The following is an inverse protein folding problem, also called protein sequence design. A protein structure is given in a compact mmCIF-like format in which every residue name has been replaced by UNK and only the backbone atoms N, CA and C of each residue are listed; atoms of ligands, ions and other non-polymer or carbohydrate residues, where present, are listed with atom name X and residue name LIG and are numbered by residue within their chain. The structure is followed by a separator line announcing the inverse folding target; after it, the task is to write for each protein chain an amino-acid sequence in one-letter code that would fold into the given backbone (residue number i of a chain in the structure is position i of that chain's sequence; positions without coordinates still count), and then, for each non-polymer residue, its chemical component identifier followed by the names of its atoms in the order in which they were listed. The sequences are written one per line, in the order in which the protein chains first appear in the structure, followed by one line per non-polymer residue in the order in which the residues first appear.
data_IF_725655313239
#
_entry.id   IF_725655313239
#
_cell.length_a   1.000
_cell.length_b   1.000
_cell.length_c   1.000
_cell.angle_alpha   90.00
_cell.angle_beta   90.00
_cell.angle_gamma   90.00
#
_symmetry.space_group_name_H-M   'P 1'
#
loop_
_entity.id
_entity.type
_entity.pdbx_description
1 polymer ?
#
# COMPACT_ATOMS: atom_id res chain seq x y z
N UNK A 1 18.71 -2.32 -5.50
CA UNK A 1 17.41 -1.48 -5.36
C UNK A 1 17.65 -1.37 -3.69
N UNK A 2 17.22 -2.43 -3.32
CA UNK A 2 16.49 -2.57 -2.08
C UNK A 2 17.54 -2.20 -0.77
N UNK A 3 18.87 -2.36 -1.25
CA UNK A 3 19.68 -1.89 -0.25
C UNK A 3 19.95 -0.59 -0.48
N UNK A 4 20.19 -0.05 -1.44
CA UNK A 4 20.44 1.41 -2.03
C UNK A 4 19.52 2.48 -1.11
N UNK A 5 18.24 1.77 -0.74
CA UNK A 5 16.89 2.64 -0.37
C UNK A 5 17.30 2.32 1.29
N UNK A 6 17.62 1.35 1.58
CA UNK A 6 18.51 1.28 3.02
C UNK A 6 19.40 2.14 3.79
N UNK A 7 20.23 2.24 2.59
CA UNK A 7 21.68 2.94 2.94
C UNK A 7 21.32 4.66 2.55
N UNK A 8 19.96 5.16 1.97
CA UNK A 8 19.52 6.55 1.84
C UNK A 8 18.64 6.69 3.43
N UNK A 9 17.87 5.79 3.79
CA UNK A 9 17.54 5.82 5.15
C UNK A 9 18.01 5.72 6.11
N UNK A 10 19.42 5.14 6.49
CA UNK A 10 20.59 5.08 7.49
C UNK A 10 21.16 6.74 7.10
N UNK A 11 21.24 6.90 6.32
CA UNK A 11 22.47 8.14 5.55
C UNK A 11 21.11 9.01 6.24
N UNK A 12 20.23 9.52 6.21
CA UNK A 12 18.59 10.48 6.54
C UNK A 12 18.22 10.14 8.06
N UNK A 13 19.24 9.49 9.09
CA UNK A 13 18.86 9.01 9.96
C UNK A 13 17.31 8.51 10.12
N UNK A 14 16.95 7.78 9.40
CA UNK A 14 15.08 7.56 9.34
C UNK A 14 15.46 6.00 10.72
N UNK A 15 14.16 5.71 11.04
CA UNK A 15 14.23 4.62 11.49
C UNK A 15 13.45 3.67 10.72
N UNK A 16 13.44 1.95 10.72
CA UNK A 16 12.70 1.51 9.62
C UNK A 16 12.79 -0.09 10.49
N UNK A 17 11.77 -0.88 10.21
CA UNK A 17 11.99 -2.11 11.35
C UNK A 17 12.03 -3.48 10.12
N UNK A 18 12.02 -3.34 8.77
CA UNK A 18 12.63 -4.21 7.80
C UNK A 18 12.74 -3.49 6.55
N UNK A 19 13.62 -3.74 6.29
CA UNK A 19 13.98 -3.44 4.42
C UNK A 19 13.06 -3.44 3.09
N UNK A 20 13.18 -2.30 2.53
CA UNK A 20 12.31 -1.98 1.12
C UNK A 20 11.85 -3.31 0.78
N UNK A 21 10.44 -3.34 0.12
CA UNK A 21 9.86 -4.50 -0.58
C UNK A 21 10.23 -3.83 -2.15
N UNK A 22 11.26 -4.89 -2.87
CA UNK A 22 11.33 -4.33 -4.46
C UNK A 22 11.18 -5.34 -5.03
N UNK A 23 10.08 -5.93 -6.01
CA UNK A 23 10.00 -6.43 -7.52
C UNK A 23 9.97 -5.82 -8.63
N UNK A 24 10.44 -7.16 -9.08
CA UNK A 24 10.31 -6.45 -10.87
C UNK A 24 10.04 -7.94 -11.92
N UNK A 25 9.48 -7.45 -13.03
CA UNK A 25 8.18 -8.36 -13.60
C UNK A 25 7.27 -9.08 -12.96
N UNK A 26 7.80 -10.36 -12.51
CA UNK A 26 6.35 -11.30 -11.86
C UNK A 26 6.35 -11.11 -10.43
N UNK A 27 7.96 -10.30 -10.18
CA UNK A 27 8.04 -10.06 -8.39
C UNK A 27 7.05 -8.85 -7.88
N UNK A 28 6.78 -8.13 -8.74
CA UNK A 28 6.39 -7.14 -9.00
C UNK A 28 4.53 -6.98 -8.43
N UNK A 29 3.87 -8.35 -8.75
CA UNK A 29 2.47 -8.96 -7.87
C UNK A 29 2.66 -9.12 -6.98
N UNK A 30 3.67 -9.40 -6.24
CA UNK A 30 3.61 -10.36 -4.67
C UNK A 30 3.95 -8.85 -3.85
N UNK A 31 3.13 -8.08 -3.05
CA UNK A 31 2.89 -7.56 -2.09
C UNK A 31 4.01 -7.85 -0.78
N UNK A 32 4.28 -9.27 -0.33
CA UNK A 32 5.64 -9.62 0.61
C UNK A 32 6.36 -10.17 -0.33
N UNK A 33 7.01 -9.56 -1.46
CA UNK A 33 7.89 -10.10 -1.81
C UNK A 33 9.38 -9.95 -1.13
N UNK A 34 10.06 -10.71 -0.73
CA UNK A 34 11.49 -10.27 -0.24
C UNK A 34 12.74 -10.82 -1.53
N UNK A 35 13.76 -10.01 -1.67
CA UNK A 35 14.33 -10.47 -2.51
C UNK A 35 15.17 -11.58 -2.05
N UNK A 36 16.31 -12.46 -2.40
CA UNK A 36 16.99 -13.91 -1.89
C UNK A 36 17.70 -14.18 -2.68
N UNK A 37 19.18 -14.31 -2.26
CA UNK A 37 19.93 -15.07 -3.74
C UNK A 37 19.48 -16.24 -3.99
N UNK A 38 19.82 -16.11 -5.67
CA UNK A 38 19.22 -17.32 -6.17
C UNK A 38 17.56 -17.33 -6.79
N UNK A 39 17.04 -16.85 -5.91
CA UNK A 39 15.71 -15.88 -6.35
C UNK A 39 15.25 -14.92 -7.08
N UNK A 40 15.98 -13.85 -6.75
CA UNK A 40 15.78 -11.94 -7.18
C UNK A 40 16.23 -12.28 -8.74
N UNK A 41 15.77 -11.19 -9.19
CA UNK A 41 16.39 -11.15 -10.91
C UNK A 41 16.52 -9.75 -11.25
N UNK A 42 17.37 -9.69 -12.77
CA UNK A 42 17.63 -8.34 -12.80
C UNK A 42 16.43 -7.24 -13.31
N UNK A 43 16.42 -6.41 -13.47
CA UNK A 43 14.95 -6.29 -14.23
C UNK A 43 15.62 -5.63 -15.50
N UNK A 44 14.67 -6.28 -16.43
CA UNK A 44 14.46 -6.03 -18.13
C UNK A 44 13.22 -5.15 -18.71
N UNK A 45 13.49 -4.84 -19.58
CA UNK A 45 12.68 -3.88 -20.54
C UNK A 45 11.19 -4.24 -20.53
N UNK A 46 10.38 -4.06 -20.09
CA UNK A 46 8.84 -4.05 -19.86
C UNK A 46 8.67 -4.36 -18.79
N UNK A 47 9.53 -4.84 -17.61
CA UNK A 47 8.84 -5.26 -16.51
C UNK A 47 8.29 -4.52 -15.62
N UNK A 48 7.08 -4.69 -14.99
CA UNK A 48 6.49 -3.91 -14.07
C UNK A 48 7.50 -3.81 -12.59
N UNK A 49 7.51 -2.70 -11.87
CA UNK A 49 9.14 -2.44 -10.80
C UNK A 49 7.71 -1.68 -9.63
N UNK A 50 7.79 -2.45 -8.69
CA UNK A 50 7.30 -1.84 -6.82
C UNK A 50 8.63 -1.74 -6.51
N UNK A 51 8.19 -0.99 -5.55
CA UNK A 51 8.97 -0.03 -4.89
C UNK A 51 7.58 0.23 -3.50
N UNK A 52 7.53 -0.78 -2.50
CA UNK A 52 7.03 -0.46 -1.47
C UNK A 52 7.98 0.28 -0.03
N UNK A 53 8.06 1.31 0.48
CA UNK A 53 8.99 1.76 1.61
C UNK A 53 8.39 1.96 2.81
N UNK A 54 8.82 1.84 4.01
CA UNK A 54 8.42 2.89 5.49
C UNK A 54 9.32 2.87 6.28
N UNK A 55 9.79 3.99 6.54
CA UNK A 55 10.37 4.61 7.57
C UNK A 55 9.72 5.76 8.61
N UNK A 56 10.18 6.35 9.26
CA UNK A 56 9.81 6.92 10.60
C UNK A 56 11.56 7.67 10.59
N UNK A 57 10.78 9.36 11.60
CA UNK A 57 11.97 9.86 12.33
C UNK A 57 12.51 9.52 13.80
N UNK A 58 13.70 9.30 13.88
CA UNK A 58 14.16 8.38 15.34
C UNK A 58 13.24 8.86 16.29
N UNK A 59 12.33 10.07 16.51
CA UNK A 59 11.86 10.28 17.78
C UNK A 59 10.57 9.01 18.48
N UNK A 60 10.70 8.96 19.82
CA UNK A 60 9.53 7.49 19.69
C UNK A 60 8.21 8.00 19.71
N UNK A 61 7.44 8.95 19.00
CA UNK A 61 6.37 9.64 19.15
C UNK A 61 5.96 9.54 17.46
N UNK A 62 6.94 9.65 16.74
CA UNK A 62 6.76 9.52 15.38
C UNK A 62 6.31 8.65 14.67
N UNK A 63 5.33 8.82 13.60
CA UNK A 63 4.54 7.82 13.19
C UNK A 63 5.37 7.68 12.13
N UNK A 64 5.35 6.46 11.51
CA UNK A 64 6.18 5.97 10.32
C UNK A 64 4.95 6.44 8.79
N UNK A 65 5.93 6.91 7.74
CA UNK A 65 5.32 6.86 6.68
C UNK A 65 5.38 5.35 5.92
N UNK A 66 4.62 5.40 5.45
CA UNK A 66 4.69 4.70 4.55
C UNK A 66 3.84 4.80 2.82
N UNK A 67 4.66 4.33 1.81
CA UNK A 67 3.96 4.13 0.30
C UNK A 67 5.17 3.28 -0.76
N UNK A 68 3.88 3.21 -1.00
CA UNK A 68 4.22 1.90 -2.59
C UNK A 68 4.45 2.86 -3.76
N UNK A 69 5.32 2.72 -5.13
CA UNK A 69 5.21 3.32 -6.11
C UNK A 69 5.38 1.79 -7.54
N UNK A 70 4.47 2.83 -8.13
CA UNK A 70 4.63 1.07 -9.63
C UNK A 70 5.48 2.35 -10.57
N UNK A 71 6.22 1.54 -10.88
CA UNK A 71 6.75 1.76 -12.65
C UNK A 71 6.72 0.71 -13.52
N UNK A 72 7.62 1.44 -15.01
CA UNK A 72 7.57 0.19 -15.92
C UNK A 72 8.87 0.84 -16.10
N UNK A 73 9.92 -0.58 -16.13
CA UNK A 73 10.51 -0.56 -17.66
C UNK A 73 11.30 -0.33 -18.72
N UNK A 74 10.28 1.25 -19.63
CA UNK A 74 10.56 1.39 -20.82
C UNK A 74 8.82 1.42 -21.04
N UNK A 75 8.38 1.40 -22.46
CA UNK A 75 6.95 1.05 -22.64
C UNK A 75 6.29 0.35 -21.98
N UNK A 76 5.08 0.87 -20.87
CA UNK A 76 4.18 -0.16 -20.65
C UNK A 76 3.51 -1.15 -21.68
N UNK A 77 2.82 -2.14 -21.39
CA UNK A 77 2.06 -2.90 -21.97
C UNK A 77 0.64 -2.23 -21.67
N UNK A 78 -0.41 -2.31 -22.53
CA UNK A 78 -1.57 -1.97 -22.65
C UNK A 78 -2.29 -2.20 -21.25
N UNK A 79 -2.14 -3.65 -20.97
CA UNK A 79 -3.15 -4.92 -19.73
C UNK A 79 -2.36 -3.90 -18.63
N UNK A 80 -1.26 -3.58 -18.36
CA UNK A 80 -0.59 -3.08 -17.58
C UNK A 80 -0.86 -1.70 -16.85
N UNK A 81 -1.48 -0.97 -17.60
CA UNK A 81 -2.05 0.57 -17.76
C UNK A 81 -3.47 0.58 -17.45
N UNK A 82 -3.71 -0.74 -18.06
CA UNK A 82 -5.63 -0.90 -17.43
C UNK A 82 -5.41 -0.88 -16.04
N UNK A 83 -4.81 -1.96 -15.52
CA UNK A 83 -4.61 -2.42 -14.38
C UNK A 83 -4.06 -1.50 -13.06
N UNK A 84 -3.00 -0.20 -13.47
CA UNK A 84 -3.23 0.50 -12.87
C UNK A 84 -3.81 1.51 -12.97
N UNK A 85 -4.58 1.81 -13.97
CA UNK A 85 -5.68 2.80 -13.88
C UNK A 85 -7.01 2.53 -13.24
N UNK A 86 -7.22 1.30 -12.68
CA UNK A 86 -8.29 0.31 -12.34
C UNK A 86 -7.66 0.21 -10.70
N UNK A 87 -6.19 0.49 -10.33
CA UNK A 87 -5.78 0.13 -8.82
C UNK A 87 -6.31 2.14 -8.67
N UNK A 88 -5.74 3.09 -9.09
CA UNK A 88 -5.64 4.35 -8.95
C UNK A 88 -7.51 4.74 -8.77
N UNK A 89 -8.18 4.05 -9.45
CA UNK A 89 -9.71 4.67 -9.40
C UNK A 89 -10.05 3.99 -8.16
N UNK A 90 -10.03 2.70 -7.93
CA UNK A 90 -10.24 1.84 -6.83
C UNK A 90 -9.54 3.04 -5.85
N UNK A 91 -8.46 3.33 -5.45
CA UNK A 91 -7.44 4.39 -4.68
C UNK A 91 -8.28 5.36 -3.94
N UNK A 92 -8.91 6.10 -5.41
CA UNK A 92 -9.28 7.59 -5.31
C UNK A 92 -10.44 7.53 -4.86
N UNK A 93 -11.35 6.45 -5.10
CA UNK A 93 -12.75 5.85 -4.38
C UNK A 93 -13.04 6.04 -2.75
N UNK A 94 -12.04 5.03 -2.34
CA UNK A 94 -11.58 4.66 -1.09
C UNK A 94 -11.44 6.10 -0.16
N UNK A 95 -10.33 6.82 -1.09
CA UNK A 95 -10.37 8.25 -0.13
C UNK A 95 -11.61 9.37 -0.36
N UNK A 96 -12.18 9.52 -1.74
CA UNK A 96 -13.14 10.32 -1.67
C UNK A 96 -14.51 9.67 -0.60
N UNK A 97 -14.75 8.19 -0.80
CA UNK A 97 -15.76 7.46 0.52
C UNK A 97 -15.57 8.25 1.61
N UNK A 98 -14.53 7.83 2.06
CA UNK A 98 -13.92 8.66 3.54
C UNK A 98 -14.15 9.88 3.89
N UNK A 99 -13.57 10.37 2.25
CA UNK A 99 -14.05 12.02 2.91
C UNK A 99 -15.23 12.21 2.60
N UNK A 100 -16.16 12.04 1.98
CA UNK A 100 -17.15 12.33 2.10
C UNK A 100 -18.38 11.77 3.31
N UNK A 101 -18.07 10.57 4.15
CA UNK A 101 -18.87 10.08 5.15
C UNK A 101 -17.94 11.04 6.40
N UNK A 102 -16.99 11.57 6.33
CA UNK A 102 -16.45 13.07 7.33
C UNK A 102 -17.63 13.88 7.12
N UNK A 103 -17.81 14.56 5.50
CA UNK A 103 -18.60 15.71 5.07
C UNK A 103 -19.79 15.72 6.23
N UNK A 104 -20.14 14.59 6.23
CA UNK A 104 -22.02 14.05 6.74
C UNK A 104 -21.86 13.86 8.00
N UNK A 105 -20.62 14.20 8.37
CA UNK A 105 -20.64 13.72 10.35
C UNK A 105 -19.79 13.33 10.53
N UNK A 106 -20.06 11.90 10.10
CA UNK A 106 -20.17 10.40 10.09
C UNK A 106 -18.60 9.98 10.03
N UNK A 107 -18.20 9.19 11.12
CA UNK A 107 -17.31 8.00 11.43
C UNK A 107 -17.70 6.88 10.70
N UNK A 108 -16.65 6.46 9.24
CA UNK A 108 -17.13 4.43 9.16
C UNK A 108 -16.46 4.19 9.93
N UNK A 109 -16.66 2.75 9.69
CA UNK A 109 -15.96 1.86 9.80
C UNK A 109 -14.99 1.72 8.61
N UNK A 110 -13.90 0.95 9.44
CA UNK A 110 -12.54 0.44 8.02
C UNK A 110 -13.14 -0.73 7.27
N UNK A 111 -14.18 -1.63 7.23
CA UNK A 111 -14.39 -2.45 6.05
C UNK A 111 -15.43 -1.61 5.56
N UNK A 112 -15.98 -0.56 5.68
CA UNK A 112 -16.82 -0.10 4.68
C UNK A 112 -16.22 1.02 3.17
N UNK A 113 -14.74 1.17 3.42
CA UNK A 113 -13.65 1.56 2.88
C UNK A 113 -13.19 1.21 1.97
N UNK A 114 -12.88 -0.26 2.55
CA UNK A 114 -12.52 -1.36 2.05
C UNK A 114 -13.10 -1.98 0.76
N UNK A 115 -14.54 -1.60 1.44
CA UNK A 115 -15.24 -2.11 0.49
C UNK A 115 -15.54 -1.73 -0.84
N UNK A 116 -15.61 -0.20 -0.50
CA UNK A 116 -15.71 0.66 -1.87
C UNK A 116 -14.20 0.39 -2.83
N UNK A 117 -13.60 0.04 -2.15
CA UNK A 117 -12.10 -0.24 -3.24
C UNK A 117 -12.21 -1.74 -4.00
N UNK A 118 -12.42 -2.64 -2.89
CA UNK A 118 -12.94 -4.19 -2.81
C UNK A 118 -14.08 -4.46 -4.48
N UNK A 119 -14.94 -3.76 -4.23
CA UNK A 119 -15.98 -4.02 -5.01
C UNK A 119 -15.97 -3.33 -6.27
N UNK A 120 -14.90 -1.89 -6.51
CA UNK A 120 -14.48 -1.28 -7.76
C UNK A 120 -13.54 -2.06 -8.47
N UNK A 121 -12.86 -2.79 -7.99
CA UNK A 121 -12.00 -3.70 -8.47
C UNK A 121 -12.62 -5.00 -8.78
N UNK A 122 -13.46 -5.67 -8.15
CA UNK A 122 -14.02 -6.87 -8.49
C UNK A 122 -14.82 -6.31 -9.47
N UNK A 123 -16.15 -5.51 -9.96
CA UNK A 123 -16.65 -5.23 -11.01
C UNK A 123 -15.53 -4.78 -12.21
N UNK A 124 -14.47 -4.12 -12.08
CA UNK A 124 -13.60 -4.47 -13.26
C UNK A 124 -12.76 -5.49 -13.72
N UNK A 125 -13.41 -6.87 -13.08
CA UNK A 125 -12.61 -8.04 -13.37
C UNK A 125 -11.40 -9.04 -12.36
N UNK A 126 -10.68 -7.82 -11.66
CA UNK A 126 -9.82 -7.90 -10.95
C UNK A 126 -9.94 -9.04 -9.48
N UNK A 127 -11.18 -8.81 -9.05
CA UNK A 127 -11.34 -9.11 -7.70
C UNK A 127 -10.73 -10.06 -7.10
N UNK A 128 -10.72 -11.49 -7.27
CA UNK A 128 -9.37 -12.50 -7.01
C UNK A 128 -8.14 -11.80 -7.22
N UNK A 129 -7.58 -11.16 -7.60
CA UNK A 129 -6.50 -10.73 -7.63
C UNK A 129 -6.36 -9.74 -6.60
N UNK A 130 -7.52 -8.74 -5.97
CA UNK A 130 -6.85 -8.53 -5.00
C UNK A 130 -6.87 -8.97 -3.75
N UNK A 131 -5.89 -9.83 -3.15
CA UNK A 131 -5.18 -10.76 -2.15
C UNK A 131 -5.22 -10.02 -0.59
N UNK A 132 -5.17 -9.13 0.03
CA UNK A 132 -4.95 -7.96 0.96
C UNK A 132 -5.69 -7.05 1.19
N UNK A 133 -5.92 -6.57 2.49
CA UNK A 133 -6.60 -5.24 2.85
C UNK A 133 -6.52 -4.06 1.79
N UNK A 134 -7.39 -2.64 1.96
CA UNK A 134 -7.03 -1.86 1.26
C UNK A 134 -6.18 -0.77 1.63
N UNK A 135 -5.93 -0.98 2.91
CA UNK A 135 -4.95 -0.16 4.01
C UNK A 135 -5.19 -0.78 5.44
N UNK A 136 -4.08 0.34 6.12
CA UNK A 136 -3.77 0.31 7.58
C UNK A 136 -3.70 1.73 8.18
N UNK A 137 -3.77 1.55 9.82
CA UNK A 137 -3.44 2.34 10.55
C UNK A 137 -2.06 2.39 10.56
N UNK A 138 -0.81 3.81 10.53
CA UNK A 138 0.07 3.93 11.12
C UNK A 138 0.29 4.06 11.99
N UNK A 139 1.51 3.40 12.72
CA UNK A 139 1.52 3.36 14.10
C UNK A 139 3.10 4.14 14.54
N UNK A 140 3.21 4.25 15.53
CA UNK A 140 4.68 4.58 15.80
C UNK A 140 5.52 3.59 16.40
N UNK A 141 5.39 2.29 16.87
CA UNK A 141 6.42 1.20 17.55
C UNK A 141 6.32 0.28 15.91
N UNK A 142 5.40 0.15 15.15
CA UNK A 142 5.57 -0.42 14.09
C UNK A 142 5.02 0.47 13.11
N UNK A 143 5.30 -0.25 11.74
CA UNK A 143 4.44 0.16 10.87
C UNK A 143 2.86 0.24 10.57
N UNK A 144 2.14 -0.97 11.02
CA UNK A 144 1.37 -1.35 11.33
C UNK A 144 0.66 -1.12 12.55
N UNK A 145 -0.12 -0.18 13.10
CA UNK A 145 -0.77 0.73 14.05
C UNK A 145 -2.18 0.11 14.58
N UNK A 146 -2.47 0.29 15.56
CA UNK A 146 -3.33 -0.30 16.78
C UNK A 146 -4.71 0.12 16.20
N UNK A 147 -4.50 1.11 14.99
CA UNK A 147 -5.95 2.15 14.94
C UNK A 147 -6.92 0.93 14.19
N UNK A 148 -7.74 1.34 13.55
CA UNK A 148 -8.67 0.69 12.74
C UNK A 148 -8.34 0.80 11.39
N UNK A 149 -7.92 -0.55 10.41
CA UNK A 149 -7.66 -0.84 8.78
C UNK A 149 -8.73 -0.62 8.05
N UNK A 150 -8.11 -0.11 7.35
CA UNK A 150 -9.38 -0.19 5.89
C UNK A 150 -9.56 -1.51 5.35
N UNK A 151 -10.17 -2.61 5.67
CA UNK A 151 -10.11 -3.67 6.32
C UNK A 151 -11.65 -4.55 5.89
N UNK A 152 -12.57 -6.12 5.35
CA UNK A 152 -13.32 -6.33 5.15
C UNK A 152 -12.73 -7.67 4.53
N UNK A 153 -11.37 -8.12 4.27
CA UNK A 153 -10.55 -9.23 4.05
C UNK A 153 -10.11 -9.98 4.27
N UNK A 154 -8.82 -9.78 5.54
CA UNK A 154 -7.92 -10.37 6.05
C UNK A 154 -8.44 -10.17 7.56
N UNK A 155 -8.79 -9.04 8.15
CA UNK A 155 -10.14 -9.26 9.20
C UNK A 155 -11.55 -8.03 8.85
N UNK A 156 -12.30 -8.29 9.35
CA UNK A 156 -13.49 -7.68 9.60
C UNK A 156 -13.52 -6.47 10.42
N UNK A 157 -12.90 -5.52 10.07
CA UNK A 157 -12.71 -4.17 10.71
C UNK A 157 -14.00 -3.23 11.33
N UNK A 158 -14.36 -3.68 12.24
CA UNK A 158 -15.70 -2.79 12.43
C UNK A 158 -15.59 -1.47 13.51
N UNK A 159 -14.19 -1.05 13.81
CA UNK A 159 -13.84 -0.07 14.38
C UNK A 159 -13.92 1.23 13.78
N UNK A 160 -14.00 2.26 14.14
CA UNK A 160 -14.88 3.57 13.55
C UNK A 160 -13.24 4.13 13.38
N UNK A 161 -12.94 4.77 12.42
CA UNK A 161 -12.06 5.60 11.54
C UNK A 161 -11.97 7.13 12.10
N UNK A 162 -11.60 7.36 13.04
CA UNK A 162 -11.29 8.89 13.88
C UNK A 162 -10.86 9.43 13.43
N UNK A 163 -10.91 10.70 13.67
CA UNK A 163 -10.07 12.02 13.01
C UNK A 163 -8.80 12.05 14.07
N UNK A 164 -7.61 12.28 13.44
CA UNK A 164 -6.09 12.16 13.24
C UNK A 164 -5.85 11.05 13.84
N UNK A 165 -6.19 9.42 12.86
CA UNK A 165 -5.58 8.60 11.96
C UNK A 165 -4.75 8.89 11.05
N UNK A 166 -3.68 8.38 11.34
CA UNK A 166 -2.94 8.35 9.80
C UNK A 166 -3.00 6.74 9.35
N UNK A 167 -3.29 7.02 7.84
CA UNK A 167 -4.09 5.70 7.20
C UNK A 167 -2.82 5.62 5.62
N UNK A 168 -2.74 4.33 5.70
CA UNK A 168 -2.28 3.79 4.38
C UNK A 168 -3.66 4.09 3.02
N UNK A 169 -3.62 4.09 2.46
CA UNK A 169 -4.67 3.94 1.22
C UNK A 169 -3.73 3.22 0.04
N UNK A 170 -3.88 1.81 -0.29
CA UNK A 170 -3.14 0.84 -1.20
C UNK A 170 -3.50 -0.58 -1.79
N UNK A 171 -4.92 0.18 -2.64
CA UNK A 171 -5.78 -1.31 -3.03
C UNK A 171 -4.90 -1.81 -4.06
#
# INVERSE_FOLDING_TARGET
VQRRICEHFDAAGLVYDHPAIVGFGPHAGDPHYAPRAGTDRALAPGDAVLIDLWAKLPEPDAPYADITWMGVAGAPASELVRVWEVVRDARDLAVATLAGAYAEGREPEGREIDRAARDFIAAAGYGEAFIHRTGHSLGTLATHGDGAHLDDYETRDTRRLRPGLGLTVEP
#
